data_IF_563332081375
#
_entry.id   IF_563332081375
#
_cell.length_a   1.000
_cell.length_b   1.000
_cell.length_c   1.000
_cell.angle_alpha   90.00
_cell.angle_beta   90.00
_cell.angle_gamma   90.00
#
_symmetry.space_group_name_H-M   'P 1'
#
loop_
_entity.id
_entity.type
_entity.pdbx_description
1 polymer ?
#
# COMPACT_ATOMS: atom_id res chain seq x y z
N UNK A 1 -38.74 2.55 31.27
CA UNK A 1 -37.97 1.75 29.84
C UNK A 1 -36.10 2.07 30.13
N UNK A 2 -35.75 0.78 29.80
CA UNK A 2 -34.24 0.51 29.34
C UNK A 2 -33.96 1.51 28.37
N UNK A 3 -32.71 2.27 28.73
CA UNK A 3 -31.56 1.44 29.03
C UNK A 3 -30.43 1.05 27.04
N UNK A 4 -29.52 1.69 26.72
CA UNK A 4 -28.32 1.73 26.73
C UNK A 4 -27.22 3.00 26.35
N UNK A 5 -26.95 3.56 27.77
CA UNK A 5 -25.78 4.13 27.06
C UNK A 5 -24.58 3.04 26.85
N UNK A 6 -23.69 3.55 25.70
CA UNK A 6 -22.43 2.77 25.68
C UNK A 6 -21.69 4.26 25.66
N UNK A 7 -20.64 4.96 26.48
CA UNK A 7 -19.39 3.92 26.82
C UNK A 7 -18.21 4.21 26.79
N UNK A 8 -18.59 6.06 27.17
CA UNK A 8 -16.97 6.93 27.44
C UNK A 8 -16.26 6.39 28.60
N UNK A 9 -15.42 5.24 28.21
CA UNK A 9 -14.38 4.90 29.08
C UNK A 9 -13.66 5.47 29.45
N UNK A 10 -13.19 5.96 30.65
CA UNK A 10 -12.29 6.51 31.33
C UNK A 10 -10.61 6.48 30.72
N UNK A 11 -10.19 7.61 29.81
CA UNK A 11 -8.63 7.31 29.34
C UNK A 11 -7.88 7.73 30.43
N UNK A 12 -7.76 7.62 31.71
CA UNK A 12 -7.14 8.57 32.94
C UNK A 12 -6.23 7.31 33.87
N UNK A 13 -6.20 6.30 34.04
CA UNK A 13 -5.73 5.77 34.31
C UNK A 13 -4.84 4.28 34.06
N UNK A 14 -4.17 4.68 32.84
CA UNK A 14 -2.98 3.76 32.19
C UNK A 14 -1.83 4.21 32.54
N UNK A 15 -1.23 3.19 33.24
CA UNK A 15 0.86 3.62 33.09
C UNK A 15 0.85 4.50 32.10
N UNK A 16 1.62 5.89 31.86
CA UNK A 16 2.37 5.40 30.79
C UNK A 16 3.02 4.72 30.14
N UNK A 17 3.69 3.67 30.83
CA UNK A 17 4.41 2.45 30.41
C UNK A 17 3.89 1.51 29.65
N UNK A 18 2.25 1.69 30.18
CA UNK A 18 1.53 0.85 29.60
C UNK A 18 0.90 1.08 28.11
N UNK A 19 0.63 2.35 27.97
CA UNK A 19 0.46 3.53 26.85
C UNK A 19 1.45 3.50 25.86
N UNK A 20 2.70 3.53 26.14
CA UNK A 20 3.70 2.99 25.21
C UNK A 20 4.03 1.50 24.94
N UNK A 21 4.02 1.01 25.56
CA UNK A 21 4.42 -0.96 25.01
C UNK A 21 3.37 -1.20 24.12
N UNK A 22 1.55 -0.07 23.89
CA UNK A 22 0.59 -0.76 23.27
C UNK A 22 1.13 0.13 21.95
N UNK A 23 1.30 1.31 21.73
CA UNK A 23 2.15 1.81 20.58
C UNK A 23 2.94 1.22 20.10
N UNK A 24 3.80 0.73 20.76
CA UNK A 24 5.07 0.33 20.23
C UNK A 24 4.77 -1.08 19.20
N UNK A 25 3.57 -2.37 20.32
CA UNK A 25 2.89 -3.03 19.26
C UNK A 25 2.45 -2.67 18.36
N UNK A 26 1.35 -1.82 18.48
CA UNK A 26 0.52 -1.56 17.04
C UNK A 26 1.49 -0.70 15.95
N UNK A 27 2.85 -0.63 16.21
CA UNK A 27 3.91 -0.03 15.16
C UNK A 27 4.74 -1.29 14.59
N UNK A 28 5.10 -1.78 15.35
CA UNK A 28 5.39 -3.58 15.07
C UNK A 28 4.37 -3.80 14.01
N UNK A 29 3.25 -4.06 14.41
CA UNK A 29 2.09 -4.94 13.60
C UNK A 29 1.87 -4.20 12.11
N UNK A 30 2.41 -2.82 12.47
CA UNK A 30 1.10 -2.28 10.97
C UNK A 30 2.73 -2.13 9.95
N UNK A 31 3.78 -2.26 10.42
CA UNK A 31 5.40 -2.81 9.68
C UNK A 31 5.26 -4.01 9.37
N UNK A 32 5.16 -5.13 9.46
CA UNK A 32 5.00 -6.41 9.67
C UNK A 32 3.87 -6.70 8.41
N UNK A 33 3.14 -5.66 8.81
CA UNK A 33 1.45 -5.68 7.76
C UNK A 33 2.44 -5.66 6.58
N UNK A 34 2.66 -4.00 6.38
CA UNK A 34 3.16 -3.25 5.11
C UNK A 34 4.05 -4.32 4.35
N UNK A 35 5.59 -4.75 5.11
CA UNK A 35 6.30 -6.04 4.69
C UNK A 35 5.87 -6.74 3.82
N UNK A 36 4.62 -7.89 4.59
CA UNK A 36 4.23 -8.60 3.68
C UNK A 36 3.25 -8.50 2.39
N UNK A 37 2.38 -6.57 2.86
CA UNK A 37 1.97 -6.18 1.42
C UNK A 37 2.45 -5.18 0.63
N UNK A 38 3.96 -5.00 0.56
CA UNK A 38 4.56 -4.16 0.52
C UNK A 38 4.29 -4.59 -1.15
N UNK A 39 4.86 -5.43 -2.33
CA UNK A 39 4.56 -5.05 -3.39
C UNK A 39 3.09 -4.49 -3.75
N UNK A 40 1.79 -5.20 -3.18
CA UNK A 40 0.82 -4.66 -3.49
C UNK A 40 0.39 -2.86 -3.15
N UNK A 41 1.23 -2.21 -2.46
CA UNK A 41 1.54 -1.39 -1.84
C UNK A 41 1.64 -0.53 -2.84
N UNK A 42 3.04 -0.73 -3.48
CA UNK A 42 3.93 -0.52 -4.10
C UNK A 42 3.13 -0.23 -5.62
N UNK A 43 2.10 -1.44 -5.79
CA UNK A 43 1.54 -1.23 -7.66
C UNK A 43 0.04 0.15 -6.91
N UNK A 44 -0.31 0.08 -5.72
CA UNK A 44 -1.46 1.22 -5.48
C UNK A 44 -0.70 2.86 -5.48
N UNK A 45 0.32 2.58 -5.25
CA UNK A 45 1.14 3.46 -4.73
C UNK A 45 1.82 4.55 -6.15
N UNK A 46 2.02 3.49 -7.24
CA UNK A 46 2.58 3.62 -8.42
C UNK A 46 1.00 3.96 -9.22
N UNK A 47 0.11 3.61 -9.30
CA UNK A 47 -1.40 3.69 -9.81
C UNK A 47 -1.80 5.72 -8.91
N UNK A 48 -1.75 5.72 -8.33
CA UNK A 48 -1.78 7.11 -7.64
C UNK A 48 -1.43 8.32 -7.89
N UNK A 49 0.21 7.81 -8.53
CA UNK A 49 1.01 8.71 -8.87
C UNK A 49 0.82 8.79 -10.45
N UNK A 50 0.47 8.05 -11.22
CA UNK A 50 0.22 7.93 -12.59
C UNK A 50 -1.19 8.50 -13.04
N UNK A 51 -1.70 8.44 -12.15
CA UNK A 51 -3.25 9.39 -12.02
C UNK A 51 -3.07 10.38 -11.88
N UNK A 52 -2.44 11.07 -10.73
CA UNK A 52 -2.58 12.02 -10.32
C UNK A 52 -1.06 13.02 -10.95
N UNK A 53 -1.66 13.29 -12.29
CA UNK A 53 -0.57 13.99 -12.91
C UNK A 53 0.79 13.58 -13.26
N UNK A 54 1.19 12.06 -13.00
CA UNK A 54 2.21 11.65 -13.41
C UNK A 54 3.56 11.65 -12.18
N UNK A 55 4.70 10.98 -12.59
CA UNK A 55 5.64 11.00 -11.59
C UNK A 55 6.49 12.22 -11.21
N UNK A 56 6.90 12.44 -12.35
CA UNK A 56 7.38 13.87 -12.10
C UNK A 56 7.04 15.02 -11.50
N UNK A 57 5.74 15.03 -12.08
CA UNK A 57 4.66 16.31 -11.15
C UNK A 57 4.99 15.84 -9.70
N UNK A 58 4.34 14.97 -9.01
CA UNK A 58 4.22 14.38 -7.70
C UNK A 58 5.80 14.31 -6.84
N UNK A 59 6.70 13.73 -7.98
CA UNK A 59 8.27 14.23 -7.03
C UNK A 59 8.75 15.56 -7.39
N UNK A 60 8.35 16.36 -7.78
CA UNK A 60 8.74 17.80 -8.50
C UNK A 60 8.58 18.89 -7.07
N UNK A 61 7.66 18.48 -6.11
CA UNK A 61 7.85 18.80 -5.13
C UNK A 61 7.94 18.44 -3.84
N UNK A 62 8.90 19.17 -2.86
CA UNK A 62 9.02 18.07 -1.93
C UNK A 62 8.20 18.22 -0.37
N UNK A 63 6.58 18.90 -0.76
CA UNK A 63 6.08 19.29 0.05
C UNK A 63 4.77 18.19 -0.08
N UNK A 64 5.01 17.56 -0.75
CA UNK A 64 4.15 16.28 -1.43
C UNK A 64 4.55 14.84 -0.06
N UNK A 65 3.14 14.18 0.50
CA UNK A 65 3.63 12.58 0.43
C UNK A 65 2.43 12.04 0.12
N UNK A 66 2.51 10.68 -0.12
CA UNK A 66 1.35 9.50 -0.04
C UNK A 66 1.12 9.17 1.42
N UNK A 67 -0.31 9.61 1.35
CA UNK A 67 -1.25 9.07 2.52
C UNK A 67 -2.13 7.71 2.31
N UNK A 68 -1.74 6.69 2.81
CA UNK A 68 -2.41 5.44 3.30
C UNK A 68 -3.69 5.35 4.31
N UNK A 69 -4.65 5.39 4.18
CA UNK A 69 -5.24 5.36 5.48
C UNK A 69 -5.77 3.89 5.63
N UNK A 70 -5.10 3.06 6.52
CA UNK A 70 -5.45 2.11 7.04
C UNK A 70 -7.32 1.69 7.95
N UNK A 71 -7.80 0.65 7.83
CA UNK A 71 -8.95 0.41 8.72
C UNK A 71 -8.37 -0.95 9.40
N UNK A 72 -8.41 -1.18 10.81
CA UNK A 72 -8.18 -2.38 11.44
C UNK A 72 -9.25 -3.15 11.32
N UNK A 73 -9.05 -4.28 11.03
CA UNK A 73 -9.88 -5.70 10.88
C UNK A 73 -9.98 -6.33 11.97
N UNK A 74 -11.52 -6.50 12.66
CA UNK A 74 -11.46 -6.99 13.66
C UNK A 74 -11.21 -8.02 13.70
N UNK A 75 -10.71 -9.09 14.66
CA UNK A 75 -10.43 -10.52 14.62
C UNK A 75 -11.88 -11.12 14.87
N UNK A 76 -12.15 -12.25 14.15
CA UNK A 76 -13.47 -12.97 14.25
C UNK A 76 -12.78 -14.00 15.38
N UNK A 77 -12.71 -13.55 16.77
CA UNK A 77 -12.88 -14.72 17.76
C UNK A 77 -11.99 -15.89 17.42
N UNK A 78 -10.49 -15.57 17.93
CA UNK A 78 -9.60 -16.55 18.93
C UNK A 78 -8.51 -17.33 17.91
N UNK A 79 -7.63 -16.45 17.59
CA UNK A 79 -6.20 -16.84 17.96
C UNK A 79 -5.70 -15.13 17.24
N UNK A 80 -4.25 -15.78 17.62
CA UNK A 80 -3.28 -14.32 16.73
C UNK A 80 -3.93 -14.07 16.19
N UNK A 81 -3.76 -12.26 15.16
CA UNK A 81 -4.13 -11.13 14.70
C UNK A 81 -3.18 -12.07 13.35
N UNK A 82 -4.01 -12.77 12.27
CA UNK A 82 -3.31 -12.44 10.39
C UNK A 82 -2.46 -11.62 10.09
N UNK A 83 -1.72 -11.55 10.35
CA UNK A 83 -0.91 -10.14 9.78
C UNK A 83 -1.42 -9.91 8.74
N UNK A 84 -0.99 -10.82 7.83
CA UNK A 84 -1.72 -10.53 5.71
C UNK A 84 -3.14 -9.98 6.18
N UNK A 85 -4.03 -9.98 7.50
CA UNK A 85 -5.08 -9.28 7.73
C UNK A 85 -5.70 -8.45 8.24
N UNK A 86 -4.81 -8.04 8.91
CA UNK A 86 -4.75 -7.01 10.22
C UNK A 86 -5.38 -5.83 9.95
N UNK A 87 -5.16 -5.42 8.85
CA UNK A 87 -5.91 -3.52 8.33
C UNK A 87 -6.10 -4.18 6.60
N UNK A 88 -7.21 -3.34 6.03
CA UNK A 88 -7.69 -3.19 5.28
C UNK A 88 -7.09 -1.72 4.60
N UNK A 89 -6.59 -1.35 3.38
CA UNK A 89 -6.89 0.31 2.82
C UNK A 89 -7.69 0.61 2.54
N UNK A 90 -8.56 1.46 3.41
CA UNK A 90 -9.30 2.41 3.13
C UNK A 90 -9.55 3.97 2.21
N UNK A 91 -8.24 4.50 2.16
CA UNK A 91 -8.06 5.30 1.36
C UNK A 91 -6.63 5.39 0.55
N UNK A 92 -5.97 6.27 -0.03
CA UNK A 92 -4.62 6.25 -1.00
C UNK A 92 -4.88 7.81 -1.62
N UNK A 93 -4.22 8.95 -1.00
CA UNK A 93 -4.06 9.81 -1.36
C UNK A 93 -2.45 10.63 -2.12
N UNK A 94 -2.94 11.36 -2.38
CA UNK A 94 -1.18 12.29 -2.21
C UNK A 94 -1.62 13.72 -2.03
N UNK A 95 -1.07 14.02 -1.09
CA UNK A 95 -1.45 15.27 -0.54
C UNK A 95 0.08 16.47 -0.53
N UNK A 96 -0.84 17.55 -0.47
CA UNK A 96 0.76 18.55 0.03
C UNK A 96 0.32 18.58 1.98
N UNK A 97 2.00 19.09 2.50
CA UNK A 97 1.73 19.36 4.05
C UNK A 97 0.91 19.86 4.39
N UNK A 98 0.50 21.02 3.72
CA UNK A 98 -0.48 21.79 4.42
C UNK A 98 -2.06 21.69 3.86
N UNK A 99 -2.08 20.25 3.20
CA UNK A 99 -3.36 20.19 2.97
C UNK A 99 -3.99 19.18 3.51
N UNK A 100 -3.33 17.97 4.49
CA UNK A 100 -3.54 17.45 5.21
C UNK A 100 -3.15 17.59 6.83
N UNK A 101 -4.25 17.11 7.38
CA UNK A 101 -3.89 17.59 9.05
C UNK A 101 -2.84 16.74 9.85
N UNK A 102 -2.39 15.64 9.16
CA UNK A 102 -1.87 14.51 9.42
C UNK A 102 -0.38 15.00 9.03
N UNK A 103 -0.05 15.00 8.28
CA UNK A 103 1.09 15.71 6.90
C UNK A 103 1.61 17.04 8.00
N UNK A 104 0.50 18.38 8.48
CA UNK A 104 0.95 19.22 8.71
C UNK A 104 1.20 19.43 10.45
N UNK A 105 0.87 18.30 11.00
CA UNK A 105 1.39 18.00 12.83
C UNK A 105 2.36 17.11 12.27
N UNK A 106 2.65 16.27 11.67
CA UNK A 106 3.79 15.15 11.63
C UNK A 106 5.09 15.52 10.84
N UNK A 107 4.87 16.34 9.83
CA UNK A 107 5.63 16.75 8.80
C UNK A 107 7.66 17.28 9.83
N UNK A 108 8.08 16.68 9.47
CA UNK A 108 9.64 17.18 9.96
C UNK A 108 10.46 17.49 8.50
N UNK A 109 11.18 18.32 8.50
CA UNK A 109 11.98 19.07 7.56
C UNK A 109 13.23 18.53 7.27
N UNK A 110 13.53 17.26 8.12
CA UNK A 110 14.83 16.62 7.95
C UNK A 110 14.15 15.06 7.31
N UNK A 111 13.00 15.29 7.10
CA UNK A 111 12.29 14.16 6.74
C UNK A 111 11.57 14.16 5.04
N UNK A 112 12.34 15.67 4.59
CA UNK A 112 12.04 16.04 3.22
C UNK A 112 12.80 15.17 2.38
N UNK A 113 12.35 14.73 1.35
CA UNK A 113 13.01 13.58 0.53
C UNK A 113 14.70 14.43 0.05
N UNK A 114 15.69 13.65 0.29
CA UNK A 114 16.74 14.25 -0.59
C UNK A 114 16.67 13.14 -1.47
N UNK A 115 15.82 13.51 -2.59
CA UNK A 115 16.18 12.57 -3.69
C UNK A 115 17.99 12.60 -4.18
N UNK A 116 18.69 13.12 -3.60
CA UNK A 116 20.34 13.38 -4.28
C UNK A 116 20.75 12.33 -2.63
N UNK A 117 20.40 12.33 -1.30
CA UNK A 117 20.96 12.15 -0.92
C UNK A 117 21.07 10.30 -0.56
N UNK A 118 20.03 9.50 -0.88
CA UNK A 118 20.28 8.14 -1.00
C UNK A 118 20.90 8.04 -2.43
N UNK A 119 21.66 8.74 -3.10
CA UNK A 119 21.96 9.01 -4.48
C UNK A 119 23.44 9.04 -4.27
N UNK A 120 24.25 8.99 -3.43
CA UNK A 120 25.29 9.18 -2.83
C UNK A 120 25.65 8.26 -1.72
N UNK A 121 24.80 7.94 -0.48
CA UNK A 121 25.33 7.01 0.68
C UNK A 121 25.43 5.38 0.30
N UNK A 122 24.88 4.47 -0.60
CA UNK A 122 24.77 3.60 -0.95
C UNK A 122 25.72 2.94 -2.05
N UNK A 123 27.14 2.92 -1.44
CA UNK A 123 28.03 2.51 -2.62
C UNK A 123 27.36 0.52 -3.15
N UNK A 124 27.02 -0.08 -2.80
CA UNK A 124 26.54 -1.13 -3.72
C UNK A 124 25.33 -1.26 -4.47
N UNK A 125 25.40 -0.96 -5.76
CA UNK A 125 24.68 -1.46 -6.74
C UNK A 125 24.18 -0.57 -7.84
N UNK A 126 24.55 -1.04 -9.09
CA UNK A 126 23.83 -0.22 -9.93
C UNK A 126 22.32 0.21 -10.00
N UNK A 127 22.26 1.25 -10.48
CA UNK A 127 20.63 2.03 -9.83
C UNK A 127 19.68 1.24 -11.05
N UNK A 128 18.59 0.59 -10.24
CA UNK A 128 17.59 0.59 -11.46
C UNK A 128 17.36 1.51 -12.52
N UNK A 129 17.19 1.35 -13.88
CA UNK A 129 17.44 2.20 -14.67
C UNK A 129 15.81 3.46 -15.03
N UNK A 130 14.74 2.22 -13.92
CA UNK A 130 13.64 2.89 -13.62
C UNK A 130 13.28 3.73 -12.71
N UNK A 131 14.04 3.75 -11.77
CA UNK A 131 14.39 4.68 -10.75
C UNK A 131 14.55 6.10 -10.52
N UNK A 132 13.17 6.64 -10.41
CA UNK A 132 12.83 8.15 -10.65
C UNK A 132 12.66 8.63 -9.41
N UNK A 133 13.01 8.43 -8.12
CA UNK A 133 13.45 8.90 -6.91
C UNK A 133 12.62 7.80 -5.84
N UNK A 134 12.86 8.89 -4.40
CA UNK A 134 11.36 8.33 -3.35
C UNK A 134 10.44 9.30 -2.98
N UNK A 135 9.36 8.97 -3.17
CA UNK A 135 8.36 9.74 -1.98
C UNK A 135 8.05 9.14 -0.58
N UNK A 136 8.09 10.38 0.52
CA UNK A 136 6.96 9.79 1.59
C UNK A 136 6.22 9.21 1.84
N UNK A 137 5.81 8.26 2.17
CA UNK A 137 4.42 7.31 2.83
C UNK A 137 4.07 7.34 4.65
N UNK A 138 2.84 8.22 4.55
CA UNK A 138 1.74 7.84 5.73
C UNK A 138 1.11 6.78 5.96
N UNK A 139 1.09 6.30 6.79
CA UNK A 139 0.50 5.11 6.92
C UNK A 139 -0.43 5.62 8.42
N UNK A 140 -2.10 5.80 8.10
CA UNK A 140 -2.64 5.97 8.93
C UNK A 140 -3.53 5.78 9.56
N UNK A 141 -3.85 5.08 10.76
CA UNK A 141 -4.93 4.27 10.99
C UNK A 141 -6.49 5.25 11.33
N UNK A 142 -7.44 4.62 10.78
CA UNK A 142 -8.75 5.57 10.32
C UNK A 142 -9.15 5.47 12.20
N UNK A 143 -9.96 6.39 12.57
CA UNK A 143 -10.15 6.73 13.89
C UNK A 143 -9.24 6.87 15.29
N UNK A 144 -8.07 6.37 14.65
CA UNK A 144 -7.32 7.07 15.63
C UNK A 144 -6.07 7.61 15.42
N UNK A 145 -5.53 8.55 16.41
CA UNK A 145 -4.21 9.46 16.61
C UNK A 145 -2.66 9.28 15.80
N UNK A 146 -3.19 7.69 16.03
CA UNK A 146 -1.81 6.64 15.19
C UNK A 146 -1.07 7.00 13.80
N UNK A 147 0.04 7.14 13.80
CA UNK A 147 0.82 7.10 12.37
C UNK A 147 1.60 6.67 12.07
N UNK A 148 2.75 5.87 10.99
CA UNK A 148 3.58 5.36 10.50
C UNK A 148 4.23 6.13 9.63
N UNK A 149 4.78 6.93 9.64
CA UNK A 149 5.87 7.25 8.08
C UNK A 149 6.89 6.87 7.92
N UNK A 150 6.74 5.71 6.65
CA UNK A 150 8.12 5.30 6.34
C UNK A 150 8.97 6.79 5.94
N UNK A 151 10.63 5.99 6.18
CA UNK A 151 11.62 7.03 5.70
C UNK A 151 11.13 7.52 3.94
N UNK A 152 10.87 6.70 3.17
CA UNK A 152 10.73 6.61 1.91
C UNK A 152 10.34 5.30 1.17
N UNK A 153 9.71 5.19 0.16
CA UNK A 153 9.41 4.38 -1.07
C UNK A 153 10.17 4.48 -2.06
N UNK A 154 10.30 3.79 -2.91
CA UNK A 154 10.88 3.90 -4.45
C UNK A 154 10.36 4.17 -5.21
N UNK A 155 10.26 5.11 -6.32
CA UNK A 155 8.96 5.61 -7.10
C UNK A 155 9.94 5.16 -8.72
N UNK A 156 8.85 4.59 -9.49
CA UNK A 156 9.72 4.13 -10.63
C UNK A 156 9.17 4.68 -11.59
N UNK A 157 9.84 5.10 -12.49
CA UNK A 157 8.92 5.87 -13.98
C UNK A 157 8.65 4.39 -14.68
N UNK A 158 7.24 4.43 -15.46
CA UNK A 158 6.72 4.15 -16.57
C UNK A 158 7.78 3.22 -16.97
N UNK A 159 7.12 1.97 -17.57
CA UNK A 159 8.19 1.61 -18.65
C UNK A 159 8.18 1.99 -19.99
N UNK A 160 7.25 2.25 -21.10
CA UNK A 160 7.08 2.70 -21.88
C UNK A 160 6.57 3.88 -22.29
N UNK A 161 6.98 4.96 -21.27
CA UNK A 161 6.00 5.81 -21.43
C UNK A 161 7.21 7.15 -20.49
N UNK A 162 7.21 8.20 -20.58
CA UNK A 162 8.12 9.28 -19.92
C UNK A 162 7.45 9.73 -18.18
N UNK A 163 8.30 10.13 -17.35
CA UNK A 163 8.03 10.19 -16.40
C UNK A 163 6.52 11.63 -15.98
N UNK A 164 6.74 12.23 -16.70
CA UNK A 164 5.62 13.28 -17.29
C UNK A 164 4.32 12.72 -18.23
N UNK A 165 4.30 11.37 -18.52
CA UNK A 165 3.43 11.14 -19.25
C UNK A 165 2.08 11.09 -18.26
N UNK A 166 0.78 10.91 -18.83
CA UNK A 166 -0.66 11.03 -18.14
C UNK A 166 -1.19 9.72 -18.70
N UNK A 167 -1.35 9.23 -18.15
CA UNK A 167 -2.34 7.90 -18.71
C UNK A 167 -3.92 8.31 -19.36
N UNK A 168 -3.75 8.11 -20.81
CA UNK A 168 -5.66 8.06 -21.27
C UNK A 168 -6.02 7.40 -20.54
N UNK A 169 -7.62 8.04 -20.75
CA UNK A 169 -8.56 8.02 -20.09
C UNK A 169 -8.94 5.85 -20.11
N UNK A 170 -8.85 5.42 -20.98
CA UNK A 170 -8.71 3.86 -20.77
C UNK A 170 -7.59 3.37 -20.14
N UNK A 171 -6.18 4.02 -19.86
CA UNK A 171 -5.57 3.42 -18.60
C UNK A 171 -6.02 3.52 -17.57
N UNK A 172 -6.91 4.76 -17.44
CA UNK A 172 -7.19 5.30 -15.90
C UNK A 172 -8.30 4.56 -15.42
N UNK A 173 -9.01 4.33 -16.31
CA UNK A 173 -10.04 3.03 -16.27
C UNK A 173 -9.63 1.36 -15.95
N UNK A 174 -8.64 0.96 -16.43
CA UNK A 174 -7.49 -0.30 -16.23
C UNK A 174 -6.96 0.18 -14.99
N UNK A 175 -6.54 1.18 -14.74
CA UNK A 175 -5.93 1.27 -13.20
C UNK A 175 -6.60 1.67 -12.02
N UNK A 176 -7.51 1.84 -12.15
CA UNK A 176 -8.82 2.14 -10.87
C UNK A 176 -9.47 0.77 -10.62
N UNK A 177 -9.68 -0.53 -11.63
CA UNK A 177 -9.88 -1.66 -11.50
C UNK A 177 -8.80 -2.49 -10.72
N UNK A 178 -7.95 -1.90 -10.88
CA UNK A 178 -6.17 -2.66 -10.57
C UNK A 178 -5.88 -2.63 -9.33
N UNK A 179 -7.06 -0.64 -8.55
CA UNK A 179 -6.82 -0.18 -7.70
C UNK A 179 -7.59 -1.35 -6.83
N UNK A 180 -8.91 -1.31 -7.14
CA UNK A 180 -9.79 -2.60 -6.78
C UNK A 180 -9.40 -3.55 -6.35
N UNK A 181 -9.32 -4.07 -7.25
CA UNK A 181 -8.44 -5.47 -7.06
C UNK A 181 -7.08 -5.57 -6.01
N UNK A 182 -6.64 -4.69 -5.68
CA UNK A 182 -5.50 -4.82 -4.95
C UNK A 182 -5.86 -4.26 -3.56
N UNK A 183 -7.06 -3.36 -3.60
CA UNK A 183 -7.49 -3.35 -2.29
C UNK A 183 -8.00 -4.91 -1.27
N UNK A 184 -8.51 -5.02 -2.38
CA UNK A 184 -9.84 -5.90 -2.04
C UNK A 184 -8.67 -7.65 -1.94
N UNK A 185 -7.61 -8.19 -2.41
CA UNK A 185 -6.90 -8.81 -2.01
C UNK A 185 -6.50 -8.67 -1.19
N UNK A 186 -5.75 -7.29 -0.39
CA UNK A 186 -5.22 -6.83 0.80
C UNK A 186 -6.25 -7.34 1.67
N UNK A 187 -7.65 -6.79 1.87
CA UNK A 187 -8.69 -7.08 2.57
C UNK A 187 -8.98 -8.53 2.29
N UNK A 188 -8.46 -9.07 1.79
CA UNK A 188 -8.75 -11.22 2.15
C UNK A 188 -7.55 -11.29 2.48
N UNK A 189 -6.79 -10.76 2.66
CA UNK A 189 -5.29 -11.34 3.56
C UNK A 189 -4.55 -12.07 2.14
N UNK A 190 -5.06 -11.68 1.10
CA UNK A 190 -3.85 -12.45 -0.25
C UNK A 190 -2.59 -11.22 -0.29
N UNK A 191 -1.58 -12.10 -0.47
CA UNK A 191 -0.30 -11.37 -0.79
C UNK A 191 -0.09 -11.55 -2.29
N UNK A 192 -0.02 -10.11 -3.22
CA UNK A 192 0.98 -10.60 -4.64
C UNK A 192 2.45 -10.18 -4.06
N UNK A 193 3.39 -11.37 -5.56
CA UNK A 193 4.50 -11.01 -5.36
C UNK A 193 5.19 -10.75 -6.72
N UNK A 194 6.66 -10.22 -6.78
CA UNK A 194 6.88 -10.40 -8.37
C UNK A 194 7.39 -12.18 -8.28
N UNK A 195 7.13 -12.65 -9.61
CA UNK A 195 7.85 -14.05 -9.11
C UNK A 195 9.37 -13.70 -9.71
N UNK A 196 10.35 -14.47 -9.68
CA UNK A 196 11.46 -14.08 -9.00
C UNK A 196 12.23 -14.15 -10.80
N UNK A 197 12.04 -13.02 -11.89
CA UNK A 197 12.71 -12.35 -12.64
C UNK A 197 13.64 -11.34 -11.93
N UNK A 198 15.15 -12.09 -12.56
CA UNK A 198 16.58 -11.53 -12.45
C UNK A 198 16.95 -10.34 -13.54
N UNK A 199 15.95 -10.02 -14.07
CA UNK A 199 15.85 -8.98 -14.82
C UNK A 199 15.81 -7.29 -14.21
N UNK A 200 15.18 -8.12 -12.82
CA UNK A 200 14.99 -6.17 -11.84
C UNK A 200 13.98 -5.34 -12.19
N UNK A 201 13.29 -5.83 -13.15
CA UNK A 201 12.53 -4.63 -14.05
C UNK A 201 11.11 -4.59 -12.81
N UNK A 202 10.93 -3.86 -12.29
CA UNK A 202 9.39 -4.23 -10.95
C UNK A 202 8.43 -3.54 -11.97
N UNK A 203 8.34 -3.11 -13.02
CA UNK A 203 7.12 -2.69 -14.06
C UNK A 203 6.87 -3.46 -14.96
N UNK A 204 7.82 -4.33 -15.46
CA UNK A 204 8.24 -5.50 -16.65
C UNK A 204 7.71 -6.56 -16.55
N UNK A 205 6.58 -6.68 -15.58
CA UNK A 205 6.25 -8.35 -14.85
C UNK A 205 5.34 -8.89 -15.20
N UNK A 206 4.99 -10.28 -15.45
CA UNK A 206 3.85 -11.33 -15.50
C UNK A 206 3.05 -11.06 -14.73
N UNK A 207 1.93 -11.61 -15.05
CA UNK A 207 1.23 -11.48 -13.71
C UNK A 207 1.70 -11.64 -12.40
N UNK A 208 1.56 -11.50 -11.03
CA UNK A 208 2.13 -11.22 -10.05
C UNK A 208 1.26 -12.91 -9.47
N UNK A 209 2.86 -13.58 -8.65
CA UNK A 209 2.56 -14.59 -8.48
C UNK A 209 1.78 -14.43 -6.71
N UNK A 210 0.58 -15.32 -7.04
CA UNK A 210 -0.60 -15.23 -5.52
C UNK A 210 0.19 -15.95 -4.19
N UNK A 211 -0.03 -15.57 -3.30
CA UNK A 211 0.13 -16.21 -2.10
C UNK A 211 -1.15 -15.96 -0.95
N UNK A 212 -0.90 -17.12 0.31
CA UNK A 212 -1.50 -16.31 1.31
C UNK A 212 -0.60 -16.55 2.34
N UNK A 213 -0.14 -15.60 3.52
CA UNK A 213 0.76 -16.04 4.61
C UNK A 213 -0.20 -17.37 5.54
N UNK A 214 0.55 -18.27 5.78
CA UNK A 214 -0.07 -19.68 7.11
C UNK A 214 1.14 -19.45 8.27
N UNK A 215 0.70 -19.83 8.96
CA UNK A 215 1.53 -20.02 10.31
C UNK A 215 1.95 -21.33 10.43
N UNK A 216 3.18 -21.13 10.53
CA UNK A 216 4.13 -22.23 10.63
C UNK A 216 4.72 -21.59 11.78
N UNK A 217 4.55 -22.79 12.90
CA UNK A 217 5.14 -22.96 14.40
C UNK A 217 4.79 -21.32 14.34
N UNK A 218 6.08 -20.73 14.94
CA UNK A 218 6.16 -19.02 15.88
C UNK A 218 5.99 -18.20 14.81
N UNK A 219 6.02 -18.40 13.29
CA UNK A 219 6.43 -17.65 12.56
C UNK A 219 4.94 -17.68 11.13
N UNK A 220 4.74 -16.35 10.68
CA UNK A 220 4.54 -16.51 9.12
C UNK A 220 5.11 -17.06 7.74
N UNK A 221 4.66 -17.81 6.70
CA UNK A 221 5.43 -18.36 5.75
C UNK A 221 4.60 -18.54 4.96
N UNK A 222 4.56 -17.78 3.72
CA UNK A 222 3.98 -17.25 2.22
C UNK A 222 3.85 -18.70 1.72
N UNK A 223 2.50 -19.16 1.50
CA UNK A 223 2.17 -20.39 0.97
C UNK A 223 1.83 -19.78 -0.86
N UNK A 224 2.50 -19.94 -1.53
CA UNK A 224 1.31 -19.68 -3.44
C UNK A 224 0.87 -20.48 -3.61
N UNK A 225 -0.52 -20.04 -4.00
CA UNK A 225 -1.44 -20.55 -4.70
C UNK A 225 -2.13 -20.23 -5.67
N UNK A 226 -1.33 -20.51 -6.90
CA UNK A 226 -1.91 -20.04 -8.57
C UNK A 226 -3.07 -19.92 -8.19
N UNK A 227 -4.33 -20.76 -7.91
CA UNK A 227 -5.82 -20.88 -8.51
C UNK A 227 -6.43 -19.73 -7.65
N UNK A 228 -5.99 -18.51 -7.04
CA UNK A 228 -6.45 -17.56 -6.63
C UNK A 228 -7.13 -16.85 -7.69
N UNK A 229 -5.96 -17.09 -8.73
CA UNK A 229 -7.06 -16.19 -9.67
C UNK A 229 -7.91 -16.39 -10.42
N UNK A 230 -8.32 -17.32 -10.52
CA UNK A 230 -9.93 -18.74 -10.78
C UNK A 230 -10.72 -18.41 -9.58
N UNK A 231 -10.39 -18.78 -8.30
CA UNK A 231 -10.93 -18.94 -7.40
C UNK A 231 -11.40 -17.97 -6.36
N UNK A 232 -10.69 -17.00 -6.53
CA UNK A 232 -11.27 -15.76 -5.39
C UNK A 232 -11.15 -14.40 -6.61
N UNK A 233 -10.03 -13.91 -7.04
CA UNK A 233 -10.31 -12.80 -7.93
C UNK A 233 -11.31 -12.55 -8.71
N UNK A 234 -10.65 -13.44 -9.86
CA UNK A 234 -12.09 -13.38 -10.77
C UNK A 234 -13.51 -13.68 -10.55
N UNK A 235 -14.28 -14.71 -9.58
CA UNK A 235 -15.51 -14.41 -8.96
C UNK A 235 -15.79 -13.30 -8.01
N UNK A 236 -14.50 -13.24 -7.59
CA UNK A 236 -15.20 -11.10 -6.80
C UNK A 236 -15.41 -10.47 -8.04
N UNK A 237 -14.57 -10.43 -9.17
CA UNK A 237 -14.75 -9.35 -9.85
C UNK A 237 -16.12 -9.64 -10.88
N UNK A 238 -16.54 -11.02 -11.00
CA UNK A 238 -17.96 -11.34 -11.60
C UNK A 238 -19.34 -10.88 -10.57
N UNK A 239 -18.73 -10.94 -9.59
CA UNK A 239 -20.01 -10.71 -8.03
C UNK A 239 -19.85 -9.46 -8.05
N UNK A 240 -19.35 -8.49 -8.13
CA UNK A 240 -19.25 -6.89 -7.96
C UNK A 240 -19.31 -5.95 -9.58
N UNK A 241 -19.72 -6.48 -10.52
CA UNK A 241 -19.10 -5.75 -12.03
C UNK A 241 -19.56 -4.21 -11.46
N UNK A 242 -20.15 -3.56 -10.34
CA UNK A 242 -20.28 -1.89 -10.80
C UNK A 242 -19.15 -1.28 -10.60
N UNK A 243 -18.19 -2.04 -9.68
CA UNK A 243 -16.82 -1.74 -8.69
C UNK A 243 -15.92 -1.64 -10.14
N UNK A 244 -16.03 -2.36 -11.55
CA UNK A 244 -14.82 -2.56 -12.29
C UNK A 244 -15.33 -1.67 -13.39
N UNK A 245 -15.09 -0.44 -13.56
CA UNK A 245 -15.89 0.64 -15.01
C UNK A 245 -15.17 -0.10 -16.07
N UNK A 246 -13.53 -0.63 -16.06
CA UNK A 246 -12.91 -1.04 -17.60
C UNK A 246 -13.38 -2.03 -18.39
N UNK A 247 -14.16 -2.63 -17.40
CA UNK A 247 -15.02 -4.18 -17.59
C UNK A 247 -13.75 -4.91 -18.35
N UNK A 248 -12.55 -4.95 -18.10
CA UNK A 248 -11.49 -5.93 -18.36
C UNK A 248 -11.74 -7.01 -17.51
N UNK A 249 -11.32 -8.40 -17.96
CA UNK A 249 -10.49 -9.42 -17.11
C UNK A 249 -9.47 -9.18 -16.39
N UNK A 250 -9.07 -9.53 -15.13
CA UNK A 250 -7.57 -9.32 -14.47
C UNK A 250 -6.38 -9.49 -14.78
N UNK A 251 -6.36 -10.84 -15.72
CA UNK A 251 -5.35 -10.92 -16.84
C UNK A 251 -4.75 -9.66 -17.63
N UNK A 252 -5.68 -8.90 -18.27
CA UNK A 252 -5.56 -7.70 -19.04
C UNK A 252 -5.65 -6.47 -18.12
N UNK A 253 -6.26 -6.81 -17.35
CA UNK A 253 -5.10 -5.15 -16.25
C UNK A 253 -3.83 -5.14 -16.02
N UNK A 254 -2.93 -6.41 -15.50
CA UNK A 254 -2.12 -6.44 -15.72
C UNK A 254 -0.93 -6.52 -17.20
N UNK A 255 -1.54 -7.12 -18.14
CA UNK A 255 -0.96 -6.96 -19.17
C UNK A 255 -0.84 -5.37 -19.65
N UNK A 256 -1.91 -4.55 -19.32
CA UNK A 256 -1.68 -3.14 -19.81
C UNK A 256 -0.85 -2.36 -18.62
N UNK A 257 -1.13 -3.15 -17.24
CA UNK A 257 0.27 -1.98 -16.24
C UNK A 257 1.48 -2.69 -16.89
N UNK A 258 1.97 -3.41 -17.12
CA UNK A 258 3.18 -3.65 -18.00
C UNK A 258 3.52 -2.87 -19.25
N UNK A 259 2.50 -2.31 -20.20
CA UNK A 259 2.51 -1.83 -21.06
C UNK A 259 2.65 -0.23 -20.65
N UNK A 260 2.58 0.16 -19.36
CA UNK A 260 2.42 1.61 -18.83
C UNK A 260 4.21 1.80 -18.49
#
# INVERSE_FOLDING_TARGET
MHGLCYGFVLWEGLSKSCVVGAQFALLDTVREWSDVHEYTLQIIIHIALWTNGGVAHNLASRDKAMVVTLESVPNGGGDSIHISRAYRVFDVKIARRDEDPFLRRYWREEQAPNSEARAHNTGQEPRHPALAGTMHVALTIRGTAFALQFPEYDIYRPYMHTAEAIPPQFFCSAFKDLDVVCRRAIAAGIVLSISDDPAGNFLALPPPDFGIYERDGSGWKKVLNPTMVSDVINPDMARHPSKFVSGLPFQALWVLLGKW
#
